data_IF_141076367914
#
_entry.id   IF_141076367914
#
_cell.length_a   1.000
_cell.length_b   1.000
_cell.length_c   1.000
_cell.angle_alpha   90.00
_cell.angle_beta   90.00
_cell.angle_gamma   90.00
#
_symmetry.space_group_name_H-M   'P 1'
#
loop_
_entity.id
_entity.type
_entity.pdbx_description
1 polymer ?
#
# COMPACT_ATOMS: atom_id res chain seq x y z
N UNK A 1 0.25 -0.59 9.75
CA UNK A 1 0.71 -0.26 8.44
C UNK A 1 -0.42 0.85 7.88
N UNK A 2 -0.44 2.03 7.48
CA UNK A 2 -1.32 2.90 7.59
C UNK A 2 -1.26 3.30 6.65
N UNK A 3 -2.10 4.22 5.34
CA UNK A 3 -2.71 5.08 4.25
C UNK A 3 -2.99 6.02 4.08
N UNK A 4 -2.40 7.23 3.86
CA UNK A 4 -3.02 8.67 3.76
C UNK A 4 -3.53 8.72 1.65
N UNK A 5 -4.72 9.23 2.49
CA UNK A 5 -5.85 9.40 1.35
C UNK A 5 -5.82 11.09 0.85
N UNK A 6 -5.27 11.96 1.55
CA UNK A 6 -4.83 13.21 1.30
C UNK A 6 -4.38 13.47 0.89
N UNK A 7 -2.94 13.00 0.26
CA UNK A 7 -1.85 13.26 -0.73
C UNK A 7 -2.07 12.39 -1.64
N UNK A 8 -2.54 12.91 -3.03
CA UNK A 8 -3.01 13.21 -4.04
C UNK A 8 -2.18 12.99 -5.10
N UNK A 9 -2.14 12.57 -6.61
CA UNK A 9 -1.73 12.90 -7.83
C UNK A 9 -2.33 12.89 -8.78
N UNK A 10 -2.33 13.91 -9.45
CA UNK A 10 -3.24 14.45 -9.96
C UNK A 10 -2.72 13.79 -11.84
N UNK A 11 -3.50 13.06 -12.60
CA UNK A 11 -2.84 12.81 -14.36
C UNK A 11 -2.45 14.11 -14.62
N UNK A 12 -1.35 14.73 -14.75
CA UNK A 12 -0.94 16.12 -15.24
C UNK A 12 0.25 15.67 -16.33
N UNK A 13 0.94 14.56 -16.49
CA UNK A 13 1.93 14.43 -17.61
C UNK A 13 2.55 12.76 -17.34
N UNK A 14 3.44 12.18 -18.27
CA UNK A 14 3.97 11.52 -18.30
C UNK A 14 5.20 11.09 -17.92
N UNK A 15 5.48 9.85 -17.18
CA UNK A 15 6.94 9.89 -16.03
C UNK A 15 8.01 9.96 -16.59
N UNK A 16 7.91 9.58 -17.78
CA UNK A 16 9.19 9.88 -18.64
C UNK A 16 9.50 11.25 -18.45
N UNK A 17 8.39 12.49 -19.16
CA UNK A 17 8.77 13.92 -18.62
C UNK A 17 8.89 14.24 -17.01
N UNK A 18 8.03 13.43 -16.02
CA UNK A 18 8.20 14.20 -14.76
C UNK A 18 8.45 12.92 -14.01
N UNK A 19 9.50 12.19 -13.71
CA UNK A 19 10.12 11.25 -12.82
C UNK A 19 9.53 11.73 -11.43
N UNK A 20 9.64 10.11 -10.50
CA UNK A 20 9.38 10.66 -8.81
C UNK A 20 10.82 11.15 -8.54
N UNK A 21 10.71 11.77 -7.45
CA UNK A 21 11.93 11.99 -6.67
C UNK A 21 12.38 10.67 -5.63
N UNK A 22 13.24 10.36 -5.51
CA UNK A 22 13.80 9.39 -4.71
C UNK A 22 13.10 8.25 -4.74
N UNK A 23 12.59 7.63 -6.50
CA UNK A 23 12.24 6.05 -6.78
C UNK A 23 12.73 4.86 -6.01
N UNK A 24 12.89 3.85 -5.69
CA UNK A 24 13.34 2.88 -4.69
C UNK A 24 14.17 3.30 -3.84
N UNK A 25 14.35 4.71 -3.51
CA UNK A 25 15.24 4.88 -2.33
C UNK A 25 14.66 5.07 -0.99
N UNK A 26 15.57 4.77 0.19
CA UNK A 26 15.50 5.09 1.96
C UNK A 26 14.17 4.49 1.87
N UNK A 27 12.96 4.86 1.83
CA UNK A 27 11.76 4.59 2.48
C UNK A 27 11.00 3.97 0.83
N UNK A 28 11.27 4.56 0.03
CA UNK A 28 10.05 4.49 -1.36
C UNK A 28 10.33 3.29 -1.82
N UNK A 29 9.88 1.95 -2.23
CA UNK A 29 9.81 1.09 -3.05
C UNK A 29 10.06 1.17 -4.63
N UNK A 30 10.62 0.94 -5.07
CA UNK A 30 10.80 0.69 -6.69
C UNK A 30 9.90 0.75 -7.31
N UNK A 31 9.56 1.59 -8.51
CA UNK A 31 8.02 1.50 -9.05
C UNK A 31 7.37 0.58 -10.04
N UNK A 32 8.83 0.39 -11.05
CA UNK A 32 8.22 -0.69 -12.38
C UNK A 32 7.97 -2.09 -11.71
N UNK A 33 8.66 -2.77 -10.76
CA UNK A 33 7.72 -4.40 -10.37
C UNK A 33 7.05 -4.03 -9.55
N UNK A 34 6.39 -3.01 -8.93
CA UNK A 34 5.53 -2.60 -8.36
C UNK A 34 4.49 -2.41 -9.25
N UNK A 35 4.23 -1.94 -10.19
CA UNK A 35 3.09 -1.32 -11.10
C UNK A 35 2.68 -2.49 -11.86
N UNK A 36 3.68 -3.44 -12.48
CA UNK A 36 3.63 -4.43 -13.13
C UNK A 36 2.66 -5.58 -12.29
N UNK A 37 3.12 -5.72 -11.11
CA UNK A 37 2.51 -6.22 -9.90
C UNK A 37 0.95 -6.05 -9.83
N UNK A 38 0.32 -5.12 -9.32
CA UNK A 38 -0.94 -4.37 -9.37
C UNK A 38 -1.42 -4.24 -10.71
N UNK A 39 -0.76 -4.76 -11.65
CA UNK A 39 -1.58 -5.12 -13.08
C UNK A 39 -1.98 -5.82 -13.35
N UNK A 40 -1.55 -7.08 -12.95
CA UNK A 40 -1.55 -8.53 -12.70
C UNK A 40 -2.53 -8.84 -11.67
N UNK A 41 -2.83 -8.10 -10.77
CA UNK A 41 -4.01 -8.51 -9.45
C UNK A 41 -4.97 -7.70 -10.40
N UNK A 42 -5.10 -7.12 -11.22
CA UNK A 42 -5.93 -5.99 -11.57
C UNK A 42 -7.50 -6.74 -11.51
N UNK A 43 -7.53 -7.53 -12.08
CA UNK A 43 -9.06 -8.62 -12.10
C UNK A 43 -9.30 -9.16 -10.58
N UNK A 44 -8.66 -9.18 -9.44
CA UNK A 44 -8.54 -9.71 -7.80
C UNK A 44 -9.60 -8.32 -7.32
N UNK A 45 -10.96 -9.13 -7.41
CA UNK A 45 -11.62 -8.51 -6.71
C UNK A 45 -11.25 -8.10 -4.62
N UNK A 46 -11.37 -7.16 -3.70
CA UNK A 46 -10.71 -7.53 -2.72
C UNK A 46 -12.17 -7.97 -1.88
N UNK A 47 -12.65 -9.14 -1.54
CA UNK A 47 -14.00 -9.26 -1.07
C UNK A 47 -14.12 -9.19 0.60
N UNK A 48 -14.76 -8.45 1.01
CA UNK A 48 -15.01 -8.12 2.36
C UNK A 48 -15.78 -9.36 3.12
N UNK A 49 -15.13 -10.25 3.81
CA UNK A 49 -15.93 -11.18 4.34
C UNK A 49 -16.52 -11.01 6.03
N UNK A 50 -15.62 -9.40 6.64
CA UNK A 50 -15.74 -8.67 8.25
C UNK A 50 -16.77 -7.96 7.65
N UNK A 51 -17.61 -7.20 9.06
CA UNK A 51 -18.55 -6.06 9.11
C UNK A 51 -17.85 -4.75 7.86
N UNK A 52 -18.64 -5.01 6.92
CA UNK A 52 -18.63 -3.85 6.19
C UNK A 52 -17.64 -2.41 7.03
N UNK A 53 -16.30 -2.26 6.36
CA UNK A 53 -15.56 -1.34 7.23
C UNK A 53 -15.46 -0.23 6.34
N UNK A 54 -16.34 1.22 6.70
CA UNK A 54 -16.05 1.95 6.04
C UNK A 54 -15.22 2.64 5.81
N UNK A 55 -13.76 2.83 6.34
CA UNK A 55 -12.55 2.57 5.86
C UNK A 55 -11.96 1.75 4.35
N UNK A 56 -12.43 0.69 3.95
CA UNK A 56 -12.19 0.21 2.44
C UNK A 56 -13.52 0.87 1.63
N UNK A 57 -14.62 0.68 1.81
CA UNK A 57 -15.65 1.26 0.73
C UNK A 57 -15.32 2.87 0.87
N UNK A 58 -14.72 3.77 1.67
CA UNK A 58 -14.66 5.23 1.59
C UNK A 58 -13.27 5.12 0.52
N UNK A 59 -12.90 4.78 0.66
CA UNK A 59 -11.23 4.64 0.29
C UNK A 59 -11.22 4.30 -1.06
N UNK A 60 -12.20 2.85 -1.51
CA UNK A 60 -11.91 2.28 -3.08
C UNK A 60 -12.45 3.50 -3.67
N UNK A 61 -14.25 4.19 -3.12
CA UNK A 61 -15.41 4.81 -4.05
C UNK A 61 -14.84 6.42 -4.24
N UNK A 62 -14.00 6.79 -3.24
CA UNK A 62 -14.03 8.39 -3.70
C UNK A 62 -13.07 8.98 -4.20
N UNK A 63 -13.23 9.42 -5.08
CA UNK A 63 -12.98 10.52 -6.39
C UNK A 63 -11.80 9.87 -6.92
N UNK A 64 -11.29 9.02 -7.16
CA UNK A 64 -10.42 8.23 -8.18
C UNK A 64 -10.43 9.00 -9.76
N UNK A 65 -11.67 9.31 -10.37
CA UNK A 65 -11.14 10.12 -11.65
C UNK A 65 -10.48 11.13 -11.90
N UNK A 66 -9.66 10.94 -12.61
CA UNK A 66 -8.19 12.07 -13.10
C UNK A 66 -7.28 12.24 -12.39
N UNK A 67 -7.11 11.46 -11.38
CA UNK A 67 -6.10 10.67 -10.44
C UNK A 67 -5.05 9.73 -10.70
N UNK A 68 -3.54 9.95 -10.73
CA UNK A 68 -2.69 9.25 -11.17
C UNK A 68 -2.82 8.09 -10.06
N UNK A 69 -2.30 9.24 -8.29
CA UNK A 69 -2.28 8.52 -7.38
C UNK A 69 -3.20 8.49 -6.54
N UNK A 70 -4.30 7.49 -5.88
CA UNK A 70 -5.46 8.31 -4.58
C UNK A 70 -4.71 8.27 -3.56
N UNK A 71 -3.75 7.76 -2.88
CA UNK A 71 -3.10 7.87 -2.15
C UNK A 71 -1.28 7.72 -1.01
N UNK A 72 -0.58 7.27 -0.75
CA UNK A 72 0.25 6.63 -0.20
C UNK A 72 0.01 5.97 1.25
N UNK A 73 0.43 4.73 0.82
CA UNK A 73 0.46 3.67 1.96
C UNK A 73 2.01 3.01 2.69
N UNK A 74 1.96 3.44 3.81
CA UNK A 74 3.90 3.20 4.51
C UNK A 74 3.55 2.32 5.46
N UNK A 75 4.70 1.33 5.65
CA UNK A 75 5.06 0.85 7.01
C UNK A 75 5.78 1.49 7.80
N UNK A 76 5.12 1.55 9.00
CA UNK A 76 6.01 2.20 10.11
C UNK A 76 6.66 1.16 11.41
N UNK A 77 7.75 1.13 12.06
CA UNK A 77 7.82 0.69 13.19
C UNK A 77 7.07 1.24 14.47
N UNK A 78 6.43 0.47 15.20
CA UNK A 78 5.75 0.70 16.15
C UNK A 78 5.83 1.42 17.14
N UNK A 79 7.54 0.89 17.62
CA UNK A 79 8.28 1.53 18.73
C UNK A 79 8.69 2.89 18.54
N UNK A 80 9.51 3.00 17.15
CA UNK A 80 9.94 4.38 16.87
C UNK A 80 9.16 5.35 16.31
N UNK A 81 8.37 4.92 15.77
CA UNK A 81 7.07 5.26 15.12
C UNK A 81 8.15 5.84 13.43
N UNK A 82 9.42 5.68 13.37
CA UNK A 82 10.11 5.55 12.12
C UNK A 82 9.41 4.25 10.79
N UNK A 83 9.33 4.72 9.67
CA UNK A 83 8.82 4.28 8.44
C UNK A 83 9.99 3.38 7.90
N UNK A 84 9.59 2.52 7.71
CA UNK A 84 10.58 1.20 7.50
C UNK A 84 11.25 1.91 5.86
N UNK A 85 12.58 0.99 5.62
CA UNK A 85 13.46 0.99 4.34
C UNK A 85 12.31 0.79 3.47
N UNK A 86 12.48 0.82 1.93
CA UNK A 86 11.62 0.38 0.97
C UNK A 86 10.08 0.20 1.30
N UNK A 87 9.33 0.53 2.24
CA UNK A 87 8.01 0.53 2.90
C UNK A 87 7.10 1.33 2.58
N UNK A 88 7.34 2.55 1.79
CA UNK A 88 6.39 3.68 1.01
C UNK A 88 6.21 3.20 -0.26
N UNK A 89 4.94 3.49 -0.60
CA UNK A 89 4.24 3.57 -1.80
C UNK A 89 3.31 4.32 -2.07
N UNK A 90 2.99 4.82 -3.40
CA UNK A 90 2.00 5.51 -4.21
C UNK A 90 0.85 4.31 -4.21
N UNK A 91 -0.38 4.52 -3.84
CA UNK A 91 -1.65 3.55 -4.01
C UNK A 91 -2.28 4.47 -5.35
N UNK A 92 -3.05 3.17 -6.11
CA UNK A 92 -3.47 3.73 -7.34
C UNK A 92 -5.45 4.21 -7.22
N UNK A 93 -5.58 2.63 -6.25
CA UNK A 93 -6.87 2.96 -6.04
C UNK A 93 -7.04 2.74 -3.89
N UNK A 94 -7.22 3.39 -3.04
CA UNK A 94 -7.90 3.03 -2.14
C UNK A 94 -6.49 2.15 -0.78
N UNK A 95 -7.39 1.31 -0.06
CA UNK A 95 -6.65 0.71 0.46
C UNK A 95 -6.61 -0.87 -0.30
N UNK A 96 -6.34 -1.32 -1.29
CA UNK A 96 -6.19 -2.21 -2.07
C UNK A 96 -5.46 -3.71 -1.28
N UNK A 97 -5.87 -4.89 -0.86
CA UNK A 97 -4.44 -5.84 -0.71
C UNK A 97 -2.97 -5.52 -1.24
N UNK A 98 -3.23 -5.82 -2.59
CA UNK A 98 -2.69 -5.46 -3.76
C UNK A 98 -1.32 -4.55 -3.25
N UNK A 99 -2.20 -3.71 -2.97
CA UNK A 99 -1.05 -2.29 -2.52
C UNK A 99 -0.22 -2.32 -1.14
N UNK A 100 -0.97 -3.20 -0.34
CA UNK A 100 -0.23 -3.36 1.01
C UNK A 100 0.46 -4.58 1.23
N UNK A 101 0.42 -5.57 0.57
CA UNK A 101 0.79 -7.07 0.84
C UNK A 101 2.38 -7.26 0.54
N UNK A 102 2.82 -6.75 -0.51
CA UNK A 102 4.39 -6.47 -0.88
C UNK A 102 5.25 -5.60 0.31
N UNK A 103 4.67 -4.34 0.45
CA UNK A 103 4.81 -4.06 1.63
C UNK A 103 5.38 -4.48 3.35
N UNK A 104 4.16 -5.60 3.66
CA UNK A 104 4.43 -6.13 4.55
C UNK A 104 5.42 -7.34 4.10
N UNK A 105 5.28 -8.24 3.15
CA UNK A 105 6.26 -8.66 2.80
C UNK A 105 7.68 -8.34 2.79
N UNK A 106 7.92 -7.02 2.08
CA UNK A 106 8.84 -6.67 2.51
C UNK A 106 9.44 -5.70 4.08
N UNK A 107 8.78 -5.67 4.98
CA UNK A 107 9.08 -5.59 6.10
C UNK A 107 9.23 -6.61 6.90
N UNK A 108 8.20 -7.99 6.92
CA UNK A 108 8.40 -9.07 7.58
C UNK A 108 10.22 -9.72 7.06
N UNK A 109 10.67 -9.51 5.76
CA UNK A 109 11.18 -10.04 5.18
C UNK A 109 13.35 -9.33 5.96
N UNK A 110 12.73 -7.91 6.22
CA UNK A 110 13.94 -7.09 7.15
C UNK A 110 14.11 -7.72 8.21
N UNK A 111 13.28 -7.81 8.86
CA UNK A 111 12.65 -8.42 10.11
C UNK A 111 13.10 -9.89 10.31
N UNK A 112 13.22 -10.90 9.44
CA UNK A 112 12.74 -12.08 9.44
C UNK A 112 13.89 -13.13 10.54
N UNK A 113 14.87 -12.11 11.61
CA UNK A 113 16.02 -12.77 12.49
C UNK A 113 14.77 -12.42 14.32
N UNK A 114 13.59 -11.58 13.82
CA UNK A 114 13.13 -11.27 15.47
C UNK A 114 11.62 -12.31 15.59
N UNK A 115 12.11 -12.91 16.26
CA UNK A 115 11.23 -14.30 17.34
C UNK A 115 9.44 -14.13 17.15
N UNK A 116 9.59 -12.20 16.84
CA UNK A 116 8.14 -12.13 17.05
C UNK A 116 7.85 -10.77 16.95
N UNK A 117 6.91 -10.72 15.56
CA UNK A 117 6.27 -9.69 14.43
C UNK A 117 4.86 -9.12 14.68
N UNK A 118 5.04 -8.32 15.17
CA UNK A 118 2.92 -7.74 15.48
C UNK A 118 2.73 -6.85 14.41
N UNK A 119 1.72 -6.97 13.65
CA UNK A 119 1.53 -5.94 12.38
C UNK A 119 0.13 -5.85 12.92
N UNK A 120 0.12 -4.43 12.97
CA UNK A 120 -1.45 -3.52 12.99
C UNK A 120 -1.52 -2.52 11.82
N UNK A 121 -2.82 -2.73 11.25
CA UNK A 121 -3.67 -2.80 10.34
C UNK A 121 -4.95 -2.21 10.35
N UNK A 122 -5.59 -1.33 9.96
CA UNK A 122 -7.42 -0.97 10.11
C UNK A 122 -7.87 -1.63 9.54
N UNK A 123 -7.94 -2.96 8.63
CA UNK A 123 -8.06 -4.05 8.33
C UNK A 123 -7.66 -5.23 8.29
N UNK A 124 -7.23 -5.83 9.60
CA UNK A 124 -6.07 -6.72 9.46
C UNK A 124 -6.99 -8.15 9.89
N UNK A 125 -7.97 -8.09 10.30
CA UNK A 125 -9.35 -9.12 10.39
C UNK A 125 -9.65 -9.61 9.30
N UNK A 126 -9.60 -8.68 8.02
CA UNK A 126 -10.04 -9.47 6.66
C UNK A 126 -8.35 -9.78 5.76
N UNK A 127 -7.43 -8.77 5.99
CA UNK A 127 -5.98 -9.20 5.62
C UNK A 127 -5.10 -10.49 5.96
N UNK A 128 -5.82 -10.97 7.17
CA UNK A 128 -4.96 -12.23 7.68
C UNK A 128 -6.01 -13.65 7.09
N UNK A 129 -6.89 -13.34 7.01
CA UNK A 129 -7.71 -14.28 6.23
C UNK A 129 -7.45 -14.77 5.04
N UNK A 130 -6.89 -13.54 4.07
CA UNK A 130 -6.60 -13.43 2.53
C UNK A 130 -4.58 -14.00 2.86
N UNK A 131 -3.89 -14.11 3.80
CA UNK A 131 -2.87 -14.19 3.54
C UNK A 131 -2.54 -15.95 4.00
N UNK A 132 -3.56 -16.36 4.89
CA UNK A 132 -3.50 -17.26 5.31
C UNK A 132 -4.24 -18.42 4.87
N UNK A 133 -5.04 -18.52 3.90
CA UNK A 133 -5.67 -19.20 2.88
C UNK A 133 -5.29 -19.04 2.04
#
# INVERSE_FOLDING_TARGET
>A
INANFCLKNQTVSSYSRDPGLGIGWLYFTAREPYEDYIQSQAMDTDISTCVEFSAVTKSNTKFSKELRYTGVVAVSCGRSEMVLPTCVRNTDKGKRYANVDPLAAAAICQFSDLLWVVISYDITCQWIKMIFT
#
